data_IF_922218778634
#
_entry.id   IF_922218778634
#
_cell.length_a   1.000
_cell.length_b   1.000
_cell.length_c   1.000
_cell.angle_alpha   90.00
_cell.angle_beta   90.00
_cell.angle_gamma   90.00
#
_symmetry.space_group_name_H-M   'P 1'
#
loop_
_entity.id
_entity.type
_entity.pdbx_description
1 polymer ?
#
# COMPACT_ATOMS: atom_id res chain seq x y z
N UNK A 1 -6.71 -3.08 -15.85
CA UNK A 1 -5.65 -2.24 -15.17
C UNK A 1 -5.94 -0.94 -14.78
N UNK A 2 -5.95 -0.42 -13.69
CA UNK A 2 -6.12 1.12 -13.44
C UNK A 2 -4.93 2.05 -13.99
N UNK A 3 -4.59 2.92 -13.85
CA UNK A 3 -3.78 4.17 -14.96
C UNK A 3 -3.16 5.03 -13.91
N UNK A 4 -2.78 5.50 -13.58
CA UNK A 4 -1.95 6.42 -13.03
C UNK A 4 -1.42 7.69 -14.36
N UNK A 5 -0.21 8.50 -13.72
CA UNK A 5 0.55 9.03 -15.06
C UNK A 5 1.96 8.47 -15.19
N UNK A 6 2.46 7.38 -14.50
CA UNK A 6 3.69 6.80 -14.61
C UNK A 6 3.85 5.37 -14.31
N UNK A 7 2.57 4.51 -13.51
CA UNK A 7 2.12 3.22 -12.80
C UNK A 7 1.25 3.02 -13.38
N UNK A 8 0.67 1.72 -13.71
CA UNK A 8 -0.44 1.09 -13.86
C UNK A 8 -0.84 0.07 -12.26
N UNK A 9 -1.80 -0.21 -11.65
CA UNK A 9 -2.28 -1.13 -10.97
C UNK A 9 -2.42 -2.55 -11.73
N UNK A 10 -2.56 -3.30 -11.87
CA UNK A 10 -3.24 -4.44 -12.27
C UNK A 10 -3.20 -5.43 -11.16
N UNK A 11 -4.26 -6.83 -11.87
CA UNK A 11 -4.32 -8.14 -10.85
C UNK A 11 -2.95 -8.68 -10.74
N UNK A 12 -2.38 -9.29 -9.71
CA UNK A 12 -0.95 -10.01 -9.44
C UNK A 12 -1.05 -11.57 -10.54
N UNK A 13 0.22 -11.39 -11.29
CA UNK A 13 0.45 -12.70 -11.55
C UNK A 13 1.60 -13.11 -11.00
N UNK A 14 1.36 -15.10 -11.46
CA UNK A 14 2.07 -16.23 -10.57
C UNK A 14 3.62 -15.41 -10.85
N UNK A 15 3.72 -15.03 -11.73
CA UNK A 15 5.59 -14.74 -12.08
C UNK A 15 6.25 -13.50 -11.25
N UNK A 16 4.69 -12.79 -10.60
CA UNK A 16 5.10 -11.24 -9.57
C UNK A 16 5.67 -11.94 -7.89
N UNK A 17 4.68 -13.08 -7.93
CA UNK A 17 4.93 -13.54 -6.22
C UNK A 17 5.89 -13.70 -6.43
N UNK A 18 6.94 -14.65 -6.79
CA UNK A 18 8.51 -14.50 -6.55
C UNK A 18 9.65 -13.30 -6.23
N UNK A 19 9.58 -12.43 -7.42
CA UNK A 19 10.16 -10.82 -7.13
C UNK A 19 9.39 -10.16 -6.01
N UNK A 20 8.17 -10.19 -5.62
CA UNK A 20 7.50 -9.60 -4.81
C UNK A 20 8.03 -10.02 -3.32
N UNK A 21 7.91 -11.22 -3.38
CA UNK A 21 8.44 -12.31 -2.17
C UNK A 21 10.42 -11.61 -1.68
N UNK A 22 11.29 -12.21 -3.01
CA UNK A 22 12.34 -12.02 -3.16
C UNK A 22 13.11 -10.37 -1.98
N UNK A 23 12.03 -9.40 -3.00
CA UNK A 23 12.49 -8.23 -2.67
C UNK A 23 11.93 -7.31 -1.44
N UNK A 24 10.72 -7.61 -1.09
CA UNK A 24 9.85 -7.01 -0.38
C UNK A 24 9.72 -7.51 1.18
N UNK A 25 9.68 -9.02 0.88
CA UNK A 25 9.40 -9.71 1.77
C UNK A 25 10.93 -9.89 2.58
N UNK A 26 11.81 -11.01 2.07
CA UNK A 26 12.83 -11.29 2.43
C UNK A 26 13.91 -10.17 3.22
N UNK A 27 13.93 -8.91 2.53
CA UNK A 27 14.09 -8.08 3.07
C UNK A 27 13.07 -7.43 4.61
N UNK A 28 14.08 -7.67 5.60
CA UNK A 28 13.34 -8.10 7.14
C UNK A 28 13.19 -6.91 7.81
N UNK A 29 14.36 -6.12 7.34
CA UNK A 29 14.40 -5.05 8.03
C UNK A 29 13.68 -4.08 7.17
N UNK A 30 12.95 -3.93 5.85
CA UNK A 30 12.35 -2.78 5.37
C UNK A 30 10.32 -3.62 6.19
N UNK A 31 10.45 -5.07 5.88
CA UNK A 31 9.23 -5.98 6.20
C UNK A 31 9.28 -5.20 7.64
N UNK A 32 9.94 -5.32 8.32
CA UNK A 32 9.56 -4.82 9.91
C UNK A 32 9.41 -4.07 9.99
N UNK A 33 8.96 -2.45 9.15
CA UNK A 33 8.92 -0.94 9.26
C UNK A 33 7.37 -0.71 8.19
N UNK A 34 6.95 -2.31 7.33
CA UNK A 34 5.96 -2.19 6.63
C UNK A 34 4.66 -2.80 6.94
N UNK A 35 4.63 -3.54 7.59
CA UNK A 35 3.90 -4.14 8.27
C UNK A 35 3.78 -4.11 9.92
N UNK A 36 3.09 -4.47 10.72
CA UNK A 36 2.08 -4.23 11.91
C UNK A 36 2.75 -5.45 12.30
N UNK A 37 2.40 -6.84 11.48
CA UNK A 37 2.70 -8.09 12.16
C UNK A 37 4.19 -8.92 11.91
N UNK A 38 4.44 -9.48 13.13
CA UNK A 38 6.24 -9.80 13.12
C UNK A 38 6.50 -10.58 11.87
N UNK A 39 7.31 -10.60 11.12
CA UNK A 39 7.78 -11.00 9.94
C UNK A 39 8.40 -12.71 10.79
N UNK A 40 8.05 -13.71 9.85
CA UNK A 40 8.57 -14.91 9.99
C UNK A 40 9.35 -15.67 8.89
N UNK A 41 9.22 -16.67 8.78
CA UNK A 41 10.04 -17.58 7.39
C UNK A 41 9.17 -18.15 7.05
N UNK A 42 9.26 -17.84 5.64
CA UNK A 42 8.38 -18.09 4.48
C UNK A 42 8.72 -19.02 3.30
N UNK A 43 8.14 -20.50 3.45
CA UNK A 43 9.30 -21.02 2.50
C UNK A 43 8.64 -20.62 0.74
N UNK A 44 9.65 -20.17 -0.13
CA UNK A 44 9.41 -19.98 -1.34
C UNK A 44 8.04 -20.98 -1.94
N UNK A 45 7.43 -19.97 -2.66
CA UNK A 45 6.25 -20.91 -3.50
C UNK A 45 5.14 -21.12 -2.15
N UNK A 46 5.27 -20.84 -0.98
CA UNK A 46 4.09 -21.14 0.10
C UNK A 46 2.56 -20.24 -0.16
N UNK A 47 1.89 -20.98 0.06
CA UNK A 47 0.34 -20.03 0.21
C UNK A 47 0.45 -19.24 1.53
N UNK A 48 1.42 -19.29 2.56
CA UNK A 48 1.69 -18.65 3.31
C UNK A 48 2.17 -17.01 2.86
N UNK A 49 2.77 -16.60 1.57
CA UNK A 49 3.10 -15.63 1.52
C UNK A 49 2.06 -14.87 1.41
N UNK A 50 2.18 -13.36 2.21
CA UNK A 50 1.53 -12.21 2.12
C UNK A 50 1.34 -11.79 0.60
N UNK A 51 1.95 -12.02 -0.57
CA UNK A 51 2.17 -11.90 -2.08
C UNK A 51 1.18 -12.89 -2.42
N UNK A 52 0.85 -14.05 -2.32
CA UNK A 52 0.36 -15.28 -2.41
C UNK A 52 -1.03 -14.68 -3.73
N UNK A 53 -1.16 -15.07 -4.42
CA UNK A 53 -2.90 -15.16 -5.60
C UNK A 53 -4.21 -15.85 -4.60
N UNK A 54 -4.62 -15.00 -4.35
CA UNK A 54 -5.97 -15.39 -3.82
C UNK A 54 -7.10 -15.02 -4.62
N UNK A 55 -8.39 -15.62 -4.25
CA UNK A 55 -9.23 -15.31 -4.88
C UNK A 55 -9.97 -13.94 -4.71
N UNK A 56 -10.76 -13.53 -5.56
CA UNK A 56 -11.21 -11.74 -5.48
C UNK A 56 -11.93 -12.37 -3.50
N UNK A 57 -11.66 -10.97 -2.62
CA UNK A 57 -12.28 -10.44 -1.70
C UNK A 57 -13.07 -9.50 -1.72
N UNK A 58 -14.06 -9.10 -1.04
CA UNK A 58 -14.95 -7.91 -1.06
C UNK A 58 -14.26 -6.81 -0.26
N UNK A 59 -13.29 -7.72 1.02
CA UNK A 59 -13.19 -6.73 2.14
C UNK A 59 -11.50 -6.61 1.69
N UNK A 60 -10.96 -6.69 0.74
CA UNK A 60 -9.35 -6.43 0.23
C UNK A 60 -9.39 -6.57 -1.35
N UNK A 61 -9.02 -5.47 -1.86
CA UNK A 61 -7.92 -5.52 -3.24
C UNK A 61 -6.80 -5.01 -3.46
N UNK A 62 -6.38 -6.39 -3.36
CA UNK A 62 -4.42 -6.15 -3.89
C UNK A 62 -4.42 -6.10 -5.42
N UNK A 63 -3.07 -5.46 -5.61
CA UNK A 63 -2.51 -4.86 -6.84
C UNK A 63 -1.26 -5.14 -7.37
N UNK A 64 -0.73 -5.51 -8.10
CA UNK A 64 0.56 -5.30 -8.65
C UNK A 64 0.94 -4.33 -9.07
N UNK A 65 1.66 -3.34 -8.87
CA UNK A 65 2.00 -1.51 -8.95
C UNK A 65 3.49 -2.12 -10.42
N UNK A 66 3.56 -1.24 -11.82
CA UNK A 66 3.54 -1.92 -12.61
C UNK A 66 4.05 -0.31 -13.25
N UNK A 67 5.56 0.32 -13.99
CA UNK A 67 5.77 0.90 -14.81
C UNK A 67 5.06 0.91 -15.96
N UNK A 68 4.42 2.24 -16.47
CA UNK A 68 4.10 2.41 -17.71
C UNK A 68 4.87 2.79 -19.14
N UNK A 69 6.08 2.91 -18.47
CA UNK A 69 6.78 3.18 -19.43
C UNK A 69 7.53 1.48 -20.30
N UNK A 70 7.80 0.66 -19.84
CA UNK A 70 7.86 -0.59 -19.89
C UNK A 70 7.37 -1.75 -19.00
N UNK A 71 6.29 -2.13 -18.24
CA UNK A 71 5.63 -3.13 -17.72
C UNK A 71 6.25 -3.42 -16.39
N UNK A 72 7.42 -2.94 -16.06
CA UNK A 72 8.66 -3.55 -15.10
C UNK A 72 7.44 -3.41 -13.59
N UNK A 73 7.52 -4.53 -12.51
CA UNK A 73 6.60 -5.01 -11.74
C UNK A 73 7.60 -3.56 -10.75
N UNK A 74 6.89 -2.64 -10.13
CA UNK A 74 7.74 -1.88 -9.16
C UNK A 74 7.22 -2.27 -8.07
N UNK A 75 6.19 -3.19 -7.86
CA UNK A 75 5.82 -3.39 -6.24
C UNK A 75 5.02 -3.68 -6.20
N UNK A 76 4.06 -3.25 -4.92
CA UNK A 76 2.37 -4.21 -4.54
C UNK A 76 1.48 -2.68 -3.97
N UNK A 77 0.92 -3.16 -4.31
CA UNK A 77 -0.57 -1.91 -3.76
C UNK A 77 -2.06 -2.09 -3.36
N UNK A 78 -2.19 -1.75 -2.42
CA UNK A 78 -3.87 -2.14 -2.27
C UNK A 78 -4.68 -1.68 -1.55
N UNK A 79 -6.25 -2.08 -1.09
CA UNK A 79 -7.14 -1.35 -0.36
C UNK A 79 -7.32 -3.13 0.80
N UNK A 80 -7.47 -2.25 2.27
CA UNK A 80 -7.84 -3.44 3.00
C UNK A 80 -8.66 -2.89 4.05
N UNK A 81 -10.09 -3.62 4.88
CA UNK A 81 -10.63 -3.57 5.52
C UNK A 81 -11.52 -2.59 4.58
N UNK A 82 -11.88 -3.11 4.08
CA UNK A 82 -13.37 -2.20 3.54
C UNK A 82 -14.42 -2.77 3.59
N UNK A 83 -14.94 -1.99 4.16
CA UNK A 83 -16.12 -1.89 5.17
C UNK A 83 -17.20 -1.26 4.15
N UNK A 84 -17.88 -1.88 3.76
CA UNK A 84 -18.94 -1.85 2.45
C UNK A 84 -20.06 -0.92 3.12
N UNK A 85 -21.28 -0.94 4.62
CA UNK A 85 -21.70 -0.21 5.11
C UNK A 85 -21.18 0.88 5.52
N UNK A 86 -20.06 1.32 5.89
CA UNK A 86 -19.71 2.68 6.62
C UNK A 86 -18.81 3.46 5.56
N UNK A 87 -18.47 2.57 3.91
CA UNK A 87 -17.59 2.65 2.66
C UNK A 87 -16.50 3.40 3.28
N UNK A 88 -15.67 2.44 4.15
CA UNK A 88 -14.39 3.24 3.93
C UNK A 88 -13.54 2.00 3.91
N UNK A 89 -12.16 2.38 3.53
CA UNK A 89 -11.30 1.18 3.25
C UNK A 89 -9.50 2.08 3.89
N UNK A 90 -8.80 1.40 4.17
CA UNK A 90 -7.24 2.07 4.19
C UNK A 90 -6.31 1.17 2.82
N UNK A 91 -5.51 2.13 2.65
CA UNK A 91 -4.88 1.83 1.60
C UNK A 91 -3.30 1.90 1.61
N UNK A 92 -2.49 1.20 1.23
CA UNK A 92 -1.32 1.30 1.40
C UNK A 92 -0.25 0.40 0.20
N UNK A 93 0.81 0.88 -0.05
CA UNK A 93 2.41 -0.10 -0.69
C UNK A 93 3.45 -0.47 -0.27
N UNK A 94 4.07 -0.57 -1.25
CA UNK A 94 5.56 -1.05 -0.97
C UNK A 94 5.82 -1.18 -2.31
N UNK A 95 6.86 -0.42 -2.60
CA UNK A 95 7.52 -0.39 -3.45
C UNK A 95 9.31 -1.24 -3.77
N UNK A 96 9.58 -2.01 -4.60
CA UNK A 96 10.98 -2.66 -4.91
C UNK A 96 11.73 -1.33 -4.88
N UNK A 97 13.06 -1.91 -3.78
CA UNK A 97 13.65 -0.79 -3.47
C UNK A 97 14.62 -0.01 -4.75
N UNK A 98 14.21 -0.57 -6.18
CA UNK A 98 15.25 0.20 -6.92
C UNK A 98 13.60 0.71 -7.97
N UNK A 99 12.66 1.53 -7.18
CA UNK A 99 11.41 1.81 -8.18
C UNK A 99 11.55 2.89 -6.99
N UNK A 100 12.46 2.92 -5.49
CA UNK A 100 12.06 4.25 -4.96
C UNK A 100 12.67 5.41 -4.95
N UNK A 101 12.27 6.69 -4.52
CA UNK A 101 12.60 7.86 -5.05
C UNK A 101 12.51 8.53 -6.46
N UNK A 102 11.47 7.62 -7.45
CA UNK A 102 11.13 7.80 -8.78
C UNK A 102 9.94 9.07 -8.84
N UNK A 103 9.42 9.51 -7.81
CA UNK A 103 7.94 9.77 -7.50
C UNK A 103 6.80 8.55 -7.59
N UNK A 104 7.24 7.65 -8.25
CA UNK A 104 6.20 6.07 -8.41
C UNK A 104 5.09 6.37 -7.09
N UNK A 105 5.59 6.62 -5.89
CA UNK A 105 4.38 6.53 -4.34
C UNK A 105 3.10 7.38 -4.56
N UNK A 106 3.29 8.49 -5.16
CA UNK A 106 2.31 9.65 -5.25
C UNK A 106 1.28 8.69 -6.42
N UNK A 107 1.79 8.65 -7.43
CA UNK A 107 1.14 7.92 -8.27
C UNK A 107 0.04 6.68 -8.33
N UNK A 108 0.85 6.22 -7.26
CA UNK A 108 0.30 5.07 -6.68
C UNK A 108 -1.31 5.49 -5.58
N UNK A 109 -0.63 6.31 -4.61
CA UNK A 109 -1.83 6.73 -3.84
C UNK A 109 -2.93 7.13 -4.54
N UNK A 110 -2.47 8.26 -5.62
CA UNK A 110 -3.77 8.53 -6.32
C UNK A 110 -4.62 7.95 -7.46
N UNK A 111 -3.64 6.58 -7.51
CA UNK A 111 -4.73 5.50 -8.58
C UNK A 111 -5.39 4.60 -7.37
N UNK A 112 -4.69 4.62 -5.96
CA UNK A 112 -6.15 3.71 -5.08
C UNK A 112 -6.83 5.20 -4.85
N UNK A 113 -6.84 6.54 -4.46
CA UNK A 113 -7.74 7.08 -4.74
C UNK A 113 -8.90 7.37 -5.38
N UNK A 114 -8.26 7.46 -7.10
CA UNK A 114 -9.21 7.16 -7.81
C UNK A 114 -10.03 5.69 -7.63
N UNK A 115 -9.34 4.67 -7.41
CA UNK A 115 -10.34 3.28 -7.57
C UNK A 115 -10.97 2.99 -6.15
N UNK A 116 -10.56 3.76 -4.95
CA UNK A 116 -11.68 3.97 -3.94
C UNK A 116 -12.84 4.32 -4.24
N UNK A 117 -12.64 5.95 -4.40
CA UNK A 117 -14.06 6.99 -4.52
C UNK A 117 -14.81 6.85 -5.57
N UNK A 118 -13.92 6.29 -7.05
CA UNK A 118 -14.94 6.38 -8.20
C UNK A 118 -15.58 4.82 -8.65
N UNK A 119 -14.24 3.98 -8.21
CA UNK A 119 -14.77 2.72 -8.89
C UNK A 119 -15.18 1.67 -7.46
N UNK A 120 -15.15 2.16 -6.12
CA UNK A 120 -15.44 1.33 -5.44
C UNK A 120 -16.58 2.28 -4.84
N UNK A 121 -17.29 3.34 -4.67
CA UNK A 121 -17.89 4.25 -4.39
C UNK A 121 -17.58 4.59 -2.48
N UNK A 122 -16.69 4.19 -2.47
CA UNK A 122 -15.78 4.47 -0.92
C UNK A 122 -16.39 6.02 -0.71
N UNK A 123 -17.13 6.30 0.55
CA UNK A 123 -16.88 7.58 1.59
C UNK A 123 -15.42 8.16 1.94
N UNK A 124 -14.78 7.32 2.43
CA UNK A 124 -13.31 7.71 2.91
C UNK A 124 -12.33 6.52 2.98
N UNK A 125 -10.97 6.84 2.48
CA UNK A 125 -10.03 6.44 2.65
C UNK A 125 -9.38 7.15 3.70
N UNK A 126 -8.13 5.86 4.45
CA UNK A 126 -7.18 6.52 5.49
C UNK A 126 -6.41 5.22 5.01
N UNK A 127 -5.07 6.04 5.92
CA UNK A 127 -3.63 5.08 5.87
C UNK A 127 -3.03 5.62 7.06
N UNK A 128 -2.38 4.57 8.00
CA UNK A 128 -1.42 4.54 8.84
C UNK A 128 0.24 4.37 7.90
N UNK A 129 0.72 5.30 9.12
CA UNK A 129 2.57 4.96 8.39
C UNK A 129 3.07 5.66 9.92
N UNK A 130 4.65 4.87 9.84
CA UNK A 130 5.51 5.54 11.01
C UNK A 130 5.65 6.84 10.57
N UNK A 131 5.72 7.48 12.04
CA UNK A 131 5.93 8.70 12.06
C UNK A 131 7.40 9.16 10.97
N UNK A 132 8.11 8.49 11.26
CA UNK A 132 9.33 9.01 10.47
C UNK A 132 9.44 8.79 9.14
N UNK A 133 8.50 8.67 8.17
CA UNK A 133 8.11 7.83 7.29
C UNK A 133 7.75 8.65 5.80
N UNK A 134 9.13 9.73 5.87
CA UNK A 134 8.56 11.14 5.14
C UNK A 134 8.52 10.92 3.82
N UNK A 135 8.52 9.66 3.46
CA UNK A 135 8.11 9.36 2.06
C UNK A 135 6.72 9.28 2.00
N UNK A 136 6.19 8.01 2.68
CA UNK A 136 4.40 7.88 2.25
C UNK A 136 3.75 9.29 3.42
N UNK A 137 4.26 9.99 4.13
CA UNK A 137 4.14 11.06 4.46
C UNK A 137 3.71 12.11 3.66
N UNK A 138 4.92 12.21 2.34
CA UNK A 138 4.63 13.48 1.76
C UNK A 138 3.44 12.97 0.58
N UNK A 139 3.53 11.82 0.27
CA UNK A 139 2.69 11.04 -0.42
C UNK A 139 0.95 11.05 -0.24
N UNK A 140 0.83 11.18 1.22
CA UNK A 140 -0.36 11.09 1.32
C UNK A 140 -0.94 12.50 1.24
N UNK A 141 -0.07 13.85 1.69
CA UNK A 141 -0.21 14.92 1.65
C UNK A 141 -0.64 15.43 0.50
N UNK A 142 0.40 15.36 -0.38
CA UNK A 142 -0.08 15.32 -1.90
C UNK A 142 -1.23 14.82 -2.36
N UNK A 143 -1.68 13.87 -2.33
CA UNK A 143 -2.97 13.39 -2.70
C UNK A 143 -4.24 13.86 -1.62
N UNK A 144 -3.97 14.81 -1.04
CA UNK A 144 -5.28 16.06 -0.17
C UNK A 144 -5.24 15.21 1.09
N UNK A 145 -4.59 14.04 1.69
CA UNK A 145 -5.01 13.16 3.16
C UNK A 145 -4.57 14.16 3.94
N UNK A 146 -5.03 14.15 5.48
CA UNK A 146 -5.01 15.15 6.50
C UNK A 146 -4.89 14.08 7.77
N UNK A 147 -3.65 14.60 8.20
CA UNK A 147 -3.52 14.06 9.77
C UNK A 147 -4.30 14.14 10.57
N UNK A 148 -5.05 12.71 10.83
CA UNK A 148 -6.00 13.11 12.27
C UNK A 148 -5.45 13.12 13.33
N UNK A 149 -4.27 12.33 13.65
CA UNK A 149 -4.00 11.57 14.85
C UNK A 149 -2.73 11.13 14.89
N UNK A 150 -1.93 10.77 16.09
CA UNK A 150 -0.76 10.15 15.79
C UNK A 150 -1.06 9.05 17.12
N UNK A 151 -0.45 7.49 16.58
CA UNK A 151 -0.61 6.53 17.80
C UNK A 151 0.78 6.35 18.08
N UNK A 152 0.83 6.77 19.32
CA UNK A 152 1.73 6.49 20.82
C UNK A 152 2.51 5.63 20.52
N UNK A 153 3.56 5.05 20.28
CA UNK A 153 3.94 3.53 20.72
C UNK A 153 3.70 2.26 19.97
N UNK A 154 3.01 2.52 18.72
CA UNK A 154 2.02 1.52 17.85
C UNK A 154 2.39 0.50 16.91
N UNK A 155 3.69 0.66 17.22
CA UNK A 155 4.64 -0.09 15.85
C UNK A 155 5.85 -0.84 16.29
N UNK A 156 6.43 -2.24 16.74
CA UNK A 156 7.31 -2.64 17.19
C UNK A 156 8.00 -2.88 15.79
N UNK A 157 9.37 -1.37 16.09
CA UNK A 157 10.37 -2.00 14.55
C UNK A 157 11.89 -2.15 15.33
N UNK A 158 12.57 -3.05 14.69
CA UNK A 158 13.87 -3.28 15.04
C UNK A 158 14.02 -3.18 16.57
N UNK A 159 13.26 -3.62 17.57
CA UNK A 159 13.92 -3.58 18.47
C UNK A 159 12.77 -2.88 19.66
N UNK A 160 12.64 -1.38 19.02
CA UNK A 160 12.00 -0.49 19.85
C UNK A 160 10.19 -0.17 19.43
N UNK A 161 9.31 0.68 20.41
CA UNK A 161 8.07 0.73 19.97
C UNK A 161 8.36 2.18 19.54
N UNK A 162 7.70 2.21 17.91
CA UNK A 162 7.51 3.83 17.60
C UNK A 162 6.07 4.29 17.26
N UNK A 163 5.91 5.50 17.18
CA UNK A 163 4.50 6.31 16.90
C UNK A 163 4.19 5.86 15.60
N UNK A 164 3.37 5.47 15.49
CA UNK A 164 2.09 5.77 13.84
C UNK A 164 1.27 7.30 13.50
N UNK A 165 1.54 7.63 12.63
CA UNK A 165 1.06 8.67 12.34
C UNK A 165 -0.60 8.55 11.10
N UNK A 166 -1.71 8.63 11.52
CA UNK A 166 -3.07 8.41 10.72
C UNK A 166 -3.38 9.31 9.93
N UNK A 167 -4.13 9.25 9.02
CA UNK A 167 -4.49 9.61 7.57
C UNK A 167 -5.65 9.17 7.33
N UNK A 168 -6.80 10.37 6.94
CA UNK A 168 -7.84 10.47 6.37
C UNK A 168 -8.02 11.17 5.03
N UNK A 169 -8.77 10.74 4.19
CA UNK A 169 -9.82 11.64 3.22
C UNK A 169 -10.73 11.21 2.97
N UNK A 170 -11.31 12.04 2.57
CA UNK A 170 -12.69 12.38 2.62
C UNK A 170 -13.16 12.17 0.86
N UNK A 171 -14.25 11.94 0.37
CA UNK A 171 -15.01 11.45 -0.99
C UNK A 171 -14.71 13.21 -1.55
N UNK A 172 -15.43 14.31 -0.61
CA UNK A 172 -15.92 15.31 -0.51
C UNK A 172 -14.55 16.62 -0.90
N UNK A 173 -13.30 16.17 -0.33
CA UNK A 173 -12.32 16.52 -0.32
C UNK A 173 -11.30 15.96 -1.33
N UNK A 174 -11.85 15.16 -2.30
CA UNK A 174 -10.81 14.58 -3.13
C UNK A 174 -11.14 15.44 -4.23
N UNK A 175 -10.37 15.59 -5.25
CA UNK A 175 -10.17 16.33 -6.52
C UNK A 175 -9.77 16.05 -7.69
N UNK A 176 -9.83 14.61 -7.88
CA UNK A 176 -9.34 13.93 -8.91
C UNK A 176 -8.12 13.95 -9.85
#
# INVERSE_FOLDING_TARGET
MLRGTKVGLRARHESDVPVLHAELYDDVATRSRVDSRPWRPVSPGSEASPFAITEPDDDAAPFAVVTLDNDELAGTAGLWGIDTHNRSAHLGMSLRPGFRGRGLGVDVVEVLCTYGFTVRGLQRLQLETLADNTAMIRAASRAGFVQEGTLRRAAWVNGEFVDEVIFGLLAEDWHG
#
